data_IF_154738641743
#
_entry.id   IF_154738641743
#
_cell.length_a   1.000
_cell.length_b   1.000
_cell.length_c   1.000
_cell.angle_alpha   90.00
_cell.angle_beta   90.00
_cell.angle_gamma   90.00
#
_symmetry.space_group_name_H-M   'P 1'
#
loop_
_entity.id
_entity.type
_entity.pdbx_description
1 polymer ?
#
# COMPACT_ATOMS: atom_id res chain seq x y z
N UNK A 1 0.60 -26.06 -10.49
CA UNK A 1 -0.40 -25.07 -10.46
C UNK A 1 0.12 -23.60 -10.52
N UNK A 2 -0.48 -22.82 -11.43
CA UNK A 2 0.41 -21.27 -11.73
C UNK A 2 -0.62 -20.34 -11.55
N UNK A 3 -0.57 -19.25 -10.85
CA UNK A 3 -1.26 -18.20 -10.58
C UNK A 3 -1.05 -16.87 -10.41
N UNK A 4 -1.70 -15.87 -11.10
CA UNK A 4 -1.52 -14.57 -10.45
C UNK A 4 -3.07 -14.26 -9.90
N UNK A 5 -3.37 -13.96 -8.75
CA UNK A 5 -4.62 -13.45 -8.21
C UNK A 5 -4.43 -12.06 -8.02
N UNK A 6 -5.41 -11.28 -8.91
CA UNK A 6 -5.63 -10.37 -8.63
C UNK A 6 -6.66 -10.18 -7.92
N UNK A 7 -6.26 -9.29 -6.88
CA UNK A 7 -7.59 -8.66 -6.10
C UNK A 7 -6.97 -7.77 -5.05
N UNK A 8 -8.05 -6.87 -4.79
CA UNK A 8 -7.81 -5.45 -4.06
C UNK A 8 -7.35 -5.31 -3.05
N UNK A 9 -6.70 -4.32 -1.93
CA UNK A 9 -6.51 -4.44 -1.10
C UNK A 9 -7.26 -4.83 0.50
N UNK A 10 -7.48 -5.42 1.28
CA UNK A 10 -8.63 -5.29 2.40
C UNK A 10 -9.44 -6.89 1.83
N UNK A 11 -9.65 -7.39 0.56
CA UNK A 11 -10.25 -8.43 -0.08
C UNK A 11 -9.71 -10.02 0.78
N UNK A 12 -8.72 -9.87 1.60
CA UNK A 12 -8.38 -11.36 2.76
C UNK A 12 -7.38 -11.83 1.41
N UNK A 13 -6.28 -11.53 0.82
CA UNK A 13 -4.87 -11.84 0.14
C UNK A 13 -4.67 -13.10 1.36
N UNK A 14 -4.24 -12.42 2.33
CA UNK A 14 -3.65 -13.59 3.13
C UNK A 14 -4.36 -14.53 3.72
N UNK A 15 -5.59 -14.94 3.64
CA UNK A 15 -6.74 -15.83 3.66
C UNK A 15 -6.67 -16.91 2.98
N UNK A 16 -6.71 -15.96 1.38
CA UNK A 16 -6.70 -17.20 0.24
C UNK A 16 -5.36 -17.89 0.06
N UNK A 17 -3.90 -17.03 0.18
CA UNK A 17 -3.01 -17.68 0.50
C UNK A 17 -2.61 -18.68 1.40
N UNK A 18 -3.18 -18.47 2.86
CA UNK A 18 -3.73 -19.33 3.90
C UNK A 18 -4.36 -20.77 3.37
N UNK A 19 -5.11 -20.25 2.35
CA UNK A 19 -6.62 -21.25 2.26
C UNK A 19 -5.67 -22.73 1.15
N UNK A 20 -4.95 -21.95 0.06
CA UNK A 20 -4.21 -22.50 -0.97
C UNK A 20 -2.97 -23.55 -0.03
N UNK A 21 -2.00 -22.67 0.29
CA UNK A 21 -1.23 -23.03 1.55
C UNK A 21 -1.68 -24.90 1.90
N UNK A 22 -2.82 -24.69 2.97
CA UNK A 22 -3.19 -25.88 3.53
C UNK A 22 -3.90 -26.81 2.60
N UNK A 23 -4.53 -26.19 1.48
CA UNK A 23 -5.01 -27.25 0.26
C UNK A 23 -3.67 -28.09 0.21
N UNK A 24 -2.79 -27.54 -0.58
CA UNK A 24 -1.53 -27.93 -0.95
C UNK A 24 -0.69 -29.35 0.20
N UNK A 25 -0.43 -28.49 1.24
CA UNK A 25 -0.19 -29.42 2.28
C UNK A 25 -0.85 -30.50 2.99
N UNK A 26 -2.64 -30.64 2.52
CA UNK A 26 -3.40 -31.30 2.83
C UNK A 26 -3.57 -33.33 1.75
N UNK A 27 -2.62 -32.16 0.43
CA UNK A 27 -2.45 -33.71 -0.24
C UNK A 27 -1.14 -33.99 -0.19
N UNK A 28 -0.61 -33.48 0.25
CA UNK A 28 1.01 -34.21 0.66
C UNK A 28 1.45 -35.51 2.17
N UNK A 29 0.09 -35.09 2.81
CA UNK A 29 0.09 -35.58 4.39
C UNK A 29 -0.94 -37.08 4.12
N UNK A 30 -0.25 -38.08 4.02
CA UNK A 30 -1.78 -38.86 5.24
C UNK A 30 -1.64 -38.85 6.63
N UNK A 31 -1.66 -37.61 6.78
CA UNK A 31 -2.26 -36.94 8.56
C UNK A 31 -1.43 -37.17 9.44
N UNK A 32 0.24 -37.53 9.48
CA UNK A 32 0.84 -37.95 10.18
C UNK A 32 1.94 -36.86 10.53
N UNK A 33 2.97 -36.11 9.34
CA UNK A 33 3.99 -35.83 9.54
C UNK A 33 3.75 -34.82 8.39
N UNK A 34 4.85 -34.23 8.66
CA UNK A 34 4.93 -32.47 7.06
C UNK A 34 6.00 -33.63 6.62
N UNK A 35 5.85 -33.21 5.24
CA UNK A 35 7.28 -34.12 4.48
C UNK A 35 8.31 -32.63 4.72
N UNK A 36 9.86 -33.39 4.58
CA UNK A 36 11.09 -32.62 4.24
C UNK A 36 11.00 -31.88 3.01
N UNK A 37 10.43 -32.32 2.02
CA UNK A 37 9.89 -32.20 0.52
C UNK A 37 8.87 -31.55 0.44
N UNK A 38 8.31 -30.28 0.11
CA UNK A 38 7.15 -30.26 -0.17
C UNK A 38 6.50 -28.82 0.61
N UNK A 39 7.27 -28.42 1.65
CA UNK A 39 7.12 -27.11 2.31
C UNK A 39 6.79 -25.88 1.92
N UNK A 40 5.94 -25.28 1.96
CA UNK A 40 5.37 -23.60 2.00
C UNK A 40 6.18 -22.96 2.37
N UNK A 41 6.68 -21.94 0.86
CA UNK A 41 7.37 -20.45 1.38
C UNK A 41 6.11 -19.52 0.78
N UNK A 42 6.13 -18.13 1.71
CA UNK A 42 5.48 -17.26 1.76
C UNK A 42 6.50 -16.13 1.69
N UNK A 43 6.41 -15.41 0.37
CA UNK A 43 7.55 -14.26 -0.09
C UNK A 43 6.61 -13.09 0.26
N UNK A 44 7.13 -12.10 1.37
CA UNK A 44 6.50 -10.64 1.20
C UNK A 44 7.55 -9.72 1.48
N UNK A 45 6.85 -8.86 1.09
CA UNK A 45 7.46 -7.54 0.72
C UNK A 45 8.93 -6.65 1.93
N UNK A 46 8.11 -6.81 3.23
CA UNK A 46 8.58 -6.02 4.26
C UNK A 46 8.52 -7.01 5.27
N UNK A 47 9.32 -6.60 6.41
CA UNK A 47 9.71 -7.25 7.99
C UNK A 47 7.98 -7.10 8.52
N UNK A 48 7.24 -6.22 8.57
CA UNK A 48 6.23 -5.75 9.54
C UNK A 48 5.22 -7.11 8.49
N UNK A 49 5.18 -7.25 7.48
CA UNK A 49 3.99 -8.61 6.66
C UNK A 49 4.56 -9.57 7.11
N UNK A 50 5.42 -10.18 7.31
CA UNK A 50 6.27 -11.22 8.08
C UNK A 50 5.42 -11.28 9.41
N UNK A 51 5.66 -10.51 10.10
CA UNK A 51 4.57 -10.59 11.35
C UNK A 51 3.35 -10.55 11.29
N UNK A 52 3.11 -9.55 10.11
CA UNK A 52 1.28 -9.32 9.96
C UNK A 52 0.85 -11.04 9.35
N UNK A 53 1.24 -11.49 8.40
CA UNK A 53 1.07 -12.90 7.65
C UNK A 53 0.99 -14.03 8.85
N UNK A 54 1.91 -14.01 9.65
CA UNK A 54 2.08 -15.19 10.68
C UNK A 54 0.89 -14.73 11.32
N UNK A 55 0.73 -13.56 12.47
CA UNK A 55 -0.59 -13.36 12.90
C UNK A 55 -1.59 -13.73 12.41
N UNK A 56 -1.66 -13.65 11.15
CA UNK A 56 -3.18 -13.38 10.22
C UNK A 56 -2.99 -15.36 10.35
N UNK A 57 -1.96 -15.85 9.82
CA UNK A 57 -2.58 -17.59 9.60
C UNK A 57 -2.48 -18.50 10.91
N UNK A 58 -2.13 -17.87 12.10
CA UNK A 58 -2.35 -17.74 13.67
C UNK A 58 -4.21 -17.89 14.34
N UNK A 59 -4.27 -16.82 13.28
CA UNK A 59 -6.47 -16.56 13.81
C UNK A 59 -7.11 -17.26 12.66
N UNK A 60 -6.08 -17.79 11.77
CA UNK A 60 -7.06 -18.76 10.85
C UNK A 60 -6.78 -20.17 10.90
N UNK A 61 -5.93 -20.34 12.35
CA UNK A 61 -5.86 -21.69 12.63
C UNK A 61 -5.03 -22.92 12.53
N UNK A 62 -3.74 -21.60 12.03
CA UNK A 62 -1.72 -22.77 11.65
C UNK A 62 -1.36 -22.93 13.13
N UNK A 63 -1.08 -24.27 13.35
CA UNK A 63 0.37 -24.18 14.47
C UNK A 63 1.05 -23.58 14.30
N UNK A 64 1.48 -23.30 15.11
CA UNK A 64 2.56 -22.01 15.24
C UNK A 64 3.75 -22.67 15.38
N UNK A 65 3.83 -24.26 16.00
CA UNK A 65 4.92 -24.97 15.91
C UNK A 65 5.18 -25.11 14.58
N UNK A 66 4.37 -25.52 13.23
CA UNK A 66 4.75 -25.64 12.45
C UNK A 66 4.81 -24.27 11.34
N UNK A 67 4.97 -22.94 11.87
CA UNK A 67 5.36 -21.93 11.33
C UNK A 67 6.98 -21.43 11.39
N UNK A 68 7.79 -21.33 10.38
CA UNK A 68 9.08 -20.55 10.68
C UNK A 68 8.91 -19.29 9.91
N UNK A 69 9.76 -18.18 10.77
CA UNK A 69 9.71 -16.78 10.15
C UNK A 69 11.13 -16.16 9.81
N UNK A 70 11.59 -15.63 8.42
CA UNK A 70 13.13 -15.33 8.27
C UNK A 70 13.10 -14.21 7.91
N UNK A 71 13.64 -13.22 8.63
CA UNK A 71 13.88 -11.78 8.62
C UNK A 71 15.11 -11.81 8.90
N UNK A 72 15.67 -10.26 9.10
CA UNK A 72 16.82 -9.91 9.81
C UNK A 72 16.90 -10.03 10.91
N UNK A 73 18.28 -10.60 11.49
CA UNK A 73 18.53 -11.36 13.04
C UNK A 73 17.62 -12.85 13.19
N UNK A 74 16.74 -13.30 12.35
CA UNK A 74 16.42 -14.42 12.16
C UNK A 74 16.69 -15.36 11.91
N UNK A 75 16.97 -16.66 12.49
CA UNK A 75 17.70 -18.11 12.10
C UNK A 75 16.88 -18.67 10.65
N UNK A 76 17.68 -18.64 9.21
CA UNK A 76 17.79 -19.78 8.18
C UNK A 76 17.33 -20.96 8.21
N UNK A 77 17.99 -21.72 9.88
CA UNK A 77 17.69 -22.89 9.60
C UNK A 77 16.28 -23.12 9.91
N UNK A 78 15.54 -24.41 9.11
CA UNK A 78 14.18 -24.79 9.27
C UNK A 78 14.28 -26.20 9.59
N UNK A 79 13.91 -26.09 10.93
CA UNK A 79 14.10 -27.50 11.28
C UNK A 79 12.54 -28.22 11.39
N UNK A 80 11.43 -28.25 12.00
CA UNK A 80 10.14 -28.84 11.95
C UNK A 80 8.86 -27.95 11.36
N UNK A 81 8.99 -26.93 10.47
CA UNK A 81 8.69 -26.17 9.89
C UNK A 81 7.64 -26.28 8.72
N UNK A 82 6.55 -26.52 8.62
CA UNK A 82 5.68 -26.67 7.25
C UNK A 82 5.41 -25.28 6.30
N UNK A 83 5.63 -24.52 7.09
CA UNK A 83 5.06 -23.30 6.13
C UNK A 83 6.31 -22.37 6.74
N UNK A 84 6.90 -21.59 5.35
CA UNK A 84 8.25 -20.23 6.06
C UNK A 84 7.76 -19.20 5.70
N UNK A 85 7.32 -18.24 5.99
CA UNK A 85 7.19 -16.99 5.61
C UNK A 85 8.52 -16.19 5.87
N UNK A 86 9.07 -15.00 4.64
CA UNK A 86 10.30 -14.68 4.90
C UNK A 86 10.27 -13.29 4.01
N UNK A 87 11.08 -12.71 4.20
CA UNK A 87 10.98 -11.44 3.67
C UNK A 87 12.53 -11.52 1.82
N UNK A 88 12.05 -11.60 1.14
CA UNK A 88 13.19 -11.46 -0.42
C UNK A 88 14.41 -11.34 0.11
N UNK A 89 14.76 -10.30 0.62
CA UNK A 89 16.41 -9.66 1.12
C UNK A 89 16.81 -11.01 2.28
N UNK A 90 15.91 -11.64 3.14
CA UNK A 90 16.52 -12.23 3.57
C UNK A 90 16.98 -13.15 3.05
N UNK A 91 16.28 -13.96 2.14
CA UNK A 91 16.62 -14.70 1.67
C UNK A 91 17.64 -15.50 0.20
N UNK A 92 17.59 -14.33 -1.16
CA UNK A 92 17.95 -14.23 -2.33
C UNK A 92 19.13 -14.50 -2.13
N UNK A 93 20.38 -14.41 -1.60
CA UNK A 93 21.40 -15.02 -1.25
C UNK A 93 21.70 -16.53 -1.70
N UNK A 94 20.74 -17.21 -0.58
CA UNK A 94 20.53 -18.58 -0.11
C UNK A 94 21.03 -19.18 -1.40
N UNK A 95 21.26 -20.43 -1.18
CA UNK A 95 21.68 -21.25 -2.43
C UNK A 95 20.63 -22.10 -3.07
N UNK A 96 20.90 -22.71 -4.39
CA UNK A 96 19.38 -23.35 -4.90
C UNK A 96 19.07 -24.49 -3.62
N UNK A 97 19.79 -25.28 -3.54
CA UNK A 97 19.44 -26.53 -2.46
C UNK A 97 18.38 -25.79 -1.46
N UNK A 98 18.33 -24.78 -1.12
CA UNK A 98 17.83 -24.27 0.16
C UNK A 98 16.20 -24.15 -0.61
N UNK A 99 16.47 -23.89 -2.35
CA UNK A 99 14.91 -23.29 -2.42
C UNK A 99 13.79 -24.93 -2.85
N UNK A 100 14.94 -25.91 -2.99
CA UNK A 100 13.89 -27.22 -3.28
C UNK A 100 13.90 -28.00 -2.50
N UNK A 101 13.72 -27.36 -1.22
CA UNK A 101 12.65 -28.05 -0.26
C UNK A 101 11.07 -27.48 -0.24
N UNK A 102 10.53 -26.49 -1.24
CA UNK A 102 9.56 -26.11 -1.05
C UNK A 102 8.93 -26.52 -2.34
N UNK A 103 7.70 -26.95 -2.26
CA UNK A 103 6.69 -27.47 -3.16
C UNK A 103 5.65 -26.74 -3.73
N UNK A 104 5.44 -25.44 -2.92
CA UNK A 104 4.51 -24.64 -3.22
C UNK A 104 4.96 -23.16 -2.76
N UNK A 105 5.27 -22.13 -3.46
CA UNK A 105 5.41 -21.20 -3.13
C UNK A 105 4.94 -19.54 -3.81
N UNK A 106 4.83 -18.96 -2.52
CA UNK A 106 3.85 -17.92 -2.51
C UNK A 106 4.19 -16.40 -2.28
N UNK A 107 4.11 -15.68 -3.71
CA UNK A 107 4.68 -14.05 -3.50
C UNK A 107 3.24 -13.11 -3.58
N UNK A 108 3.47 -12.74 -2.23
CA UNK A 108 2.77 -11.42 -1.90
C UNK A 108 3.11 -10.64 -2.42
N UNK A 109 2.16 -9.32 -3.01
CA UNK A 109 2.60 -8.03 -3.78
C UNK A 109 3.44 -8.23 -5.00
N UNK A 110 3.20 -9.40 -5.85
CA UNK A 110 3.91 -9.85 -6.58
C UNK A 110 4.25 -9.00 -7.57
N UNK A 111 3.85 -7.81 -8.18
CA UNK A 111 3.57 -6.98 -9.10
C UNK A 111 5.74 -6.66 -8.83
N UNK A 112 6.34 -6.73 -7.60
CA UNK A 112 7.94 -6.64 -7.31
C UNK A 112 8.62 -7.47 -7.98
N UNK A 113 8.04 -8.48 -8.25
CA UNK A 113 8.67 -10.01 -9.02
C UNK A 113 9.22 -10.04 -10.49
N UNK A 114 9.39 -8.39 -11.07
CA UNK A 114 9.87 -7.82 -11.86
C UNK A 114 11.31 -7.85 -11.68
N UNK A 115 12.20 -7.29 -10.64
CA UNK A 115 13.29 -7.47 -9.88
C UNK A 115 14.12 -8.79 -10.04
N UNK A 116 15.58 -8.37 -10.42
CA UNK A 116 16.46 -9.28 -10.41
C UNK A 116 16.85 -10.59 -9.39
N UNK A 117 16.51 -9.93 -7.95
CA UNK A 117 16.88 -10.46 -7.14
C UNK A 117 15.28 -11.62 -6.88
N UNK A 118 14.01 -11.32 -6.79
CA UNK A 118 12.90 -11.55 -6.94
C UNK A 118 12.88 -13.03 -7.95
N UNK A 119 13.09 -12.48 -9.05
CA UNK A 119 12.91 -13.44 -10.38
C UNK A 119 14.12 -14.59 -9.77
N UNK A 120 15.51 -14.43 -9.49
CA UNK A 120 16.15 -15.19 -9.03
C UNK A 120 16.40 -16.13 -8.04
N UNK A 121 15.01 -15.82 -7.04
CA UNK A 121 14.52 -16.36 -5.87
C UNK A 121 14.06 -17.56 -6.82
N UNK A 122 12.24 -16.90 -7.84
CA UNK A 122 11.75 -18.27 -8.14
C UNK A 122 12.23 -18.43 -9.11
N UNK A 123 13.46 -19.06 -9.77
CA UNK A 123 14.18 -19.73 -10.98
C UNK A 123 14.93 -20.56 -9.45
N UNK A 124 15.52 -20.58 -8.62
CA UNK A 124 15.74 -21.29 -7.40
C UNK A 124 14.51 -22.48 -6.98
N UNK A 125 13.49 -21.80 -7.07
CA UNK A 125 12.24 -22.73 -6.50
C UNK A 125 11.96 -23.73 -7.86
N UNK A 126 12.97 -24.58 -8.14
CA UNK A 126 12.75 -25.89 -9.19
C UNK A 126 11.24 -26.37 -8.55
N UNK A 127 11.51 -26.92 -7.81
CA UNK A 127 10.76 -28.25 -7.26
C UNK A 127 8.86 -27.66 -7.02
N UNK A 128 8.67 -26.31 -6.96
CA UNK A 128 7.57 -25.74 -6.61
C UNK A 128 6.82 -26.29 -7.98
N UNK A 129 6.14 -26.98 -7.20
CA UNK A 129 4.70 -27.13 -8.02
C UNK A 129 3.60 -26.02 -7.98
N UNK A 130 3.57 -25.28 -7.02
CA UNK A 130 2.80 -24.67 -6.79
C UNK A 130 3.45 -23.12 -7.18
N UNK A 131 2.91 -21.88 -8.07
CA UNK A 131 3.68 -21.22 -7.50
C UNK A 131 2.05 -20.01 -8.00
N UNK A 132 2.33 -19.20 -6.79
CA UNK A 132 0.90 -18.03 -6.75
C UNK A 132 1.48 -16.95 -6.39
N UNK A 133 1.24 -15.92 -7.01
CA UNK A 133 1.80 -14.26 -6.93
C UNK A 133 -0.04 -13.84 -6.63
N UNK A 134 -0.10 -12.93 -5.78
CA UNK A 134 -1.03 -12.21 -5.05
C UNK A 134 -0.60 -10.55 -5.28
N UNK A 135 -1.51 -9.79 -5.81
CA UNK A 135 -1.16 -8.35 -6.02
C UNK A 135 -2.74 -7.50 -5.56
N UNK A 136 -2.61 -6.55 -5.36
CA UNK A 136 -3.64 -5.65 -5.70
C UNK A 136 -3.51 -5.24 -7.01
N UNK A 137 -2.64 -4.66 -7.79
CA UNK A 137 -2.41 -4.15 -8.56
C UNK A 137 -1.32 -4.72 -9.41
N UNK A 138 -1.45 -3.99 -11.02
CA UNK A 138 -0.54 -4.27 -12.03
C UNK A 138 -0.16 -2.94 -12.49
N UNK A 139 0.91 -2.59 -12.82
CA UNK A 139 1.49 -1.77 -13.22
C UNK A 139 1.19 -1.16 -14.56
N UNK A 140 0.56 -2.38 -15.28
CA UNK A 140 0.00 -1.85 -17.18
C UNK A 140 1.20 -1.91 -17.54
N UNK A 141 2.32 -2.05 -17.27
CA UNK A 141 3.26 -2.76 -18.26
C UNK A 141 3.23 -3.96 -19.24
N UNK A 142 3.17 -4.06 -20.53
CA UNK A 142 2.50 -5.11 -20.73
C UNK A 142 4.06 -6.27 -20.68
N UNK A 143 5.57 -5.17 -20.58
CA UNK A 143 6.71 -6.49 -20.55
C UNK A 143 6.64 -7.01 -19.09
N UNK A 144 6.23 -6.09 -17.88
CA UNK A 144 6.02 -6.17 -16.49
C UNK A 144 5.09 -7.89 -16.45
N UNK A 145 4.06 -7.59 -17.14
CA UNK A 145 3.22 -8.21 -17.08
C UNK A 145 3.40 -9.60 -17.47
N UNK A 146 4.00 -10.02 -18.34
CA UNK A 146 4.84 -11.04 -19.84
C UNK A 146 5.53 -11.65 -18.65
N UNK A 147 6.89 -11.30 -17.35
CA UNK A 147 7.27 -11.44 -16.85
C UNK A 147 7.12 -12.10 -15.11
N UNK A 148 5.81 -11.47 -14.77
CA UNK A 148 5.36 -12.00 -13.99
C UNK A 148 4.16 -13.40 -14.22
N UNK A 149 3.66 -13.29 -15.77
CA UNK A 149 3.15 -14.57 -16.31
C UNK A 149 4.41 -15.95 -15.75
N UNK A 150 5.54 -15.71 -16.80
CA UNK A 150 6.54 -16.15 -17.12
C UNK A 150 7.04 -17.12 -15.55
N UNK A 151 6.48 -16.28 -14.09
CA UNK A 151 7.11 -16.77 -13.19
C UNK A 151 5.71 -17.36 -12.32
N UNK A 152 4.85 -16.95 -12.30
CA UNK A 152 3.26 -17.31 -11.87
C UNK A 152 2.21 -17.68 -12.53
N UNK A 153 2.20 -17.80 -14.29
CA UNK A 153 1.31 -18.03 -14.84
C UNK A 153 0.18 -16.77 -15.15
N UNK A 154 -0.60 -17.51 -15.72
CA UNK A 154 -1.99 -16.70 -16.20
C UNK A 154 -2.80 -15.85 -14.78
N UNK A 155 -3.09 -14.62 -15.19
CA UNK A 155 -3.49 -13.61 -14.08
C UNK A 155 -5.53 -14.02 -14.18
N UNK A 156 -5.89 -13.85 -12.79
CA UNK A 156 -7.30 -14.33 -12.64
C UNK A 156 -7.43 -13.50 -11.85
N UNK A 157 -8.34 -12.51 -12.07
CA UNK A 157 -9.29 -11.30 -11.27
C UNK A 157 -10.34 -12.04 -10.06
N UNK A 158 -9.82 -11.93 -8.81
CA UNK A 158 -10.55 -12.45 -8.17
C UNK A 158 -12.21 -12.27 -7.31
N UNK A 159 -11.55 -10.47 -7.48
CA UNK A 159 -12.46 -9.51 -7.17
C UNK A 159 -12.38 -8.12 -7.13
N UNK A 160 -13.25 -6.95 -7.57
CA UNK A 160 -13.22 -5.72 -7.38
C UNK A 160 -13.18 -5.26 -6.30
N UNK A 161 -12.81 -4.08 -6.29
CA UNK A 161 -13.07 -3.17 -5.36
C UNK A 161 -14.61 -2.64 -4.88
N UNK A 162 -15.18 -2.70 -6.12
CA UNK A 162 -17.02 -2.03 -6.08
C UNK A 162 -17.52 -3.47 -5.71
N UNK A 163 -17.30 -4.34 -6.46
CA UNK A 163 -18.15 -5.85 -5.41
C UNK A 163 -17.80 -6.00 -3.60
N UNK A 164 -16.63 -5.46 -3.72
CA UNK A 164 -16.12 -5.51 -2.08
C UNK A 164 -17.25 -4.68 -1.34
N UNK A 165 -16.92 -3.26 -1.69
CA UNK A 165 -18.27 -2.31 -1.31
C UNK A 165 -19.69 -2.61 -1.66
N UNK A 166 -20.20 -2.88 -2.73
CA UNK A 166 -21.47 -3.97 -2.82
C UNK A 166 -21.71 -4.74 -1.79
N UNK A 167 -20.97 -5.78 -1.46
CA UNK A 167 -21.24 -6.76 -0.50
C UNK A 167 -21.04 -6.08 0.66
N UNK A 168 -21.03 -4.67 1.13
CA UNK A 168 -20.50 -4.41 2.22
C UNK A 168 -19.13 -4.73 3.24
N UNK A 169 -18.50 -5.38 2.24
CA UNK A 169 -17.07 -5.93 2.84
C UNK A 169 -15.71 -5.15 2.94
N UNK A 170 -16.23 -3.65 2.53
CA UNK A 170 -15.16 -2.66 2.48
C UNK A 170 -16.16 -1.34 2.38
N UNK A 171 -15.29 -0.42 3.29
CA UNK A 171 -16.17 0.78 3.56
C UNK A 171 -16.27 1.75 2.36
N UNK A 172 -17.64 2.18 2.02
CA UNK A 172 -17.58 3.06 0.73
C UNK A 172 -16.58 4.19 0.77
N UNK A 173 -15.78 4.39 -0.60
CA UNK A 173 -15.04 5.67 -0.16
C UNK A 173 -15.36 6.85 -1.32
N UNK A 174 -16.04 8.09 -1.00
CA UNK A 174 -16.01 9.10 -2.01
C UNK A 174 -14.94 10.08 -2.25
N UNK A 175 -14.23 10.09 -3.25
CA UNK A 175 -13.00 10.81 -3.60
C UNK A 175 -13.63 12.58 -4.22
N UNK A 176 -12.88 13.39 -3.66
CA UNK A 176 -12.90 14.68 -3.77
C UNK A 176 -11.92 15.57 -4.25
N UNK A 177 -11.62 15.40 -5.86
CA UNK A 177 -10.65 16.18 -6.46
C UNK A 177 -10.44 17.55 -6.48
N UNK A 178 -9.61 18.20 -5.55
CA UNK A 178 -9.72 19.50 -5.14
C UNK A 178 -8.61 20.28 -6.05
N UNK A 179 -9.06 20.80 -6.97
CA UNK A 179 -8.00 21.42 -8.08
C UNK A 179 -7.70 22.84 -7.63
N UNK A 180 -6.61 23.34 -7.03
CA UNK A 180 -5.95 24.67 -6.83
C UNK A 180 -5.90 25.37 -7.72
N UNK A 181 -6.18 26.90 -8.20
CA UNK A 181 -6.43 27.74 -9.09
C UNK A 181 -5.35 29.04 -8.21
N UNK A 182 -4.28 29.35 -8.96
CA UNK A 182 -3.39 29.94 -8.50
C UNK A 182 -3.02 31.08 -8.64
N UNK A 183 -3.85 31.75 -9.59
CA UNK A 183 -4.18 33.16 -10.55
C UNK A 183 -3.67 33.05 -11.91
N UNK A 184 -3.96 33.82 -12.33
CA UNK A 184 -3.22 34.60 -13.86
C UNK A 184 -1.87 34.68 -13.91
N UNK A 185 -1.35 35.33 -13.09
CA UNK A 185 -0.18 35.74 -13.05
C UNK A 185 1.31 34.96 -12.36
N UNK A 186 0.67 34.00 -11.57
CA UNK A 186 1.34 32.90 -11.53
C UNK A 186 1.37 31.98 -11.86
N UNK A 187 0.52 31.73 -12.91
CA UNK A 187 0.39 30.27 -14.18
C UNK A 187 1.40 31.21 -15.30
N UNK A 188 1.27 32.55 -15.19
CA UNK A 188 2.10 32.76 -16.44
C UNK A 188 3.56 32.94 -15.88
N UNK A 189 3.95 33.24 -15.10
CA UNK A 189 5.52 32.82 -14.70
C UNK A 189 6.14 31.60 -14.57
N UNK A 190 5.13 30.39 -14.44
CA UNK A 190 5.33 29.27 -13.98
C UNK A 190 5.40 28.46 -15.65
N UNK A 191 4.89 28.99 -16.32
CA UNK A 191 4.78 28.72 -18.00
C UNK A 191 5.73 27.63 -18.58
N UNK A 192 7.01 27.43 -17.73
CA UNK A 192 8.41 27.01 -19.02
C UNK A 192 9.08 25.84 -17.89
N UNK A 193 8.55 26.06 -16.68
CA UNK A 193 9.79 25.41 -15.72
C UNK A 193 9.56 24.04 -15.75
N UNK A 194 11.05 23.29 -15.26
CA UNK A 194 11.22 21.85 -15.42
C UNK A 194 10.02 20.92 -14.25
N UNK A 195 10.14 20.09 -14.32
CA UNK A 195 9.49 19.44 -13.53
C UNK A 195 9.61 19.24 -11.96
N UNK A 196 10.74 19.01 -11.95
CA UNK A 196 11.59 19.65 -10.02
C UNK A 196 11.01 20.96 -9.77
N UNK A 197 11.41 21.89 -10.76
CA UNK A 197 11.19 23.39 -10.21
C UNK A 197 9.63 23.83 -9.96
N UNK A 198 9.02 22.81 -10.92
CA UNK A 198 6.69 23.11 -10.38
C UNK A 198 6.82 22.42 -8.91
N UNK A 199 7.03 20.96 -8.89
CA UNK A 199 7.60 20.89 -7.55
C UNK A 199 8.06 20.94 -6.12
N UNK A 200 8.98 21.97 -6.05
CA UNK A 200 9.70 22.81 -5.40
C UNK A 200 8.70 24.04 -5.10
N UNK A 201 8.57 24.28 -5.84
CA UNK A 201 7.14 25.84 -5.69
C UNK A 201 5.94 25.53 -5.45
N UNK A 202 5.69 23.92 -5.68
CA UNK A 202 4.02 23.60 -5.21
C UNK A 202 4.11 23.34 -3.20
N UNK A 203 5.13 22.10 -3.41
CA UNK A 203 5.07 22.02 -1.99
C UNK A 203 5.71 22.96 -1.14
N UNK A 204 6.45 24.14 -1.22
CA UNK A 204 6.74 25.33 -0.74
C UNK A 204 5.97 26.66 -0.63
N UNK A 205 4.70 26.60 -1.38
CA UNK A 205 3.65 27.38 -1.59
C UNK A 205 2.62 27.84 -0.64
N UNK A 206 3.48 29.26 0.41
CA UNK A 206 2.52 29.68 1.30
C UNK A 206 1.13 29.04 1.37
N UNK A 207 0.08 29.41 0.94
CA UNK A 207 -1.06 29.75 0.71
C UNK A 207 -1.64 28.30 0.43
N UNK A 208 -1.14 27.40 -0.52
CA UNK A 208 -1.55 26.12 -0.78
C UNK A 208 -1.29 25.51 0.64
N UNK A 209 0.09 25.60 0.95
CA UNK A 209 0.34 24.79 2.44
C UNK A 209 -0.61 25.35 3.85
N UNK A 210 -1.10 26.46 3.58
CA UNK A 210 -2.05 26.81 4.64
C UNK A 210 -3.55 26.15 4.19
N UNK A 211 -3.92 26.19 3.14
CA UNK A 211 -5.15 25.40 2.26
C UNK A 211 -5.16 24.32 3.12
N UNK A 212 -4.22 23.52 2.93
CA UNK A 212 -3.83 21.85 3.26
C UNK A 212 -4.43 21.66 5.00
N UNK A 213 -3.21 22.90 5.42
CA UNK A 213 -3.64 22.68 6.76
C UNK A 213 -5.23 23.13 7.20
N UNK A 214 -5.71 23.72 6.76
CA UNK A 214 -7.33 24.38 7.16
C UNK A 214 -7.89 23.14 7.01
N UNK A 215 -7.86 22.38 5.63
CA UNK A 215 -8.47 21.50 5.36
C UNK A 215 -8.35 20.25 6.45
N UNK A 216 -7.26 20.06 6.96
CA UNK A 216 -7.14 19.13 7.60
C UNK A 216 -7.60 19.13 9.30
N UNK A 217 -7.60 20.55 9.62
CA UNK A 217 -8.07 20.82 10.92
C UNK A 217 -9.54 20.61 11.08
N UNK A 218 -10.19 21.26 10.14
CA UNK A 218 -11.43 21.86 9.87
C UNK A 218 -12.16 20.38 9.74
N UNK A 219 -11.69 19.35 8.73
CA UNK A 219 -11.97 17.80 9.20
C UNK A 219 -12.63 17.41 10.16
N UNK A 220 -13.65 16.39 10.51
CA UNK A 220 -13.87 15.45 11.42
C UNK A 220 -13.51 14.44 11.74
N UNK A 221 -12.95 13.20 12.57
CA UNK A 221 -12.46 12.55 12.29
C UNK A 221 -11.06 12.13 12.08
N UNK A 222 -10.73 10.75 12.20
CA UNK A 222 -9.46 10.64 11.63
C UNK A 222 -8.89 10.80 10.62
N UNK A 223 -7.79 11.77 10.18
CA UNK A 223 -7.60 12.12 9.22
C UNK A 223 -6.13 12.40 8.87
N UNK A 224 -5.64 11.66 7.86
CA UNK A 224 -4.39 10.86 7.13
C UNK A 224 -4.00 12.51 6.40
N UNK A 225 -2.77 12.91 6.21
CA UNK A 225 -2.19 13.67 5.42
C UNK A 225 -1.09 12.87 4.81
N UNK A 226 -1.04 12.88 3.56
CA UNK A 226 -0.10 12.19 3.09
C UNK A 226 1.54 13.09 1.74
N UNK A 227 2.24 13.18 2.61
CA UNK A 227 3.05 13.64 1.70
C UNK A 227 4.58 12.86 0.89
N UNK A 228 5.53 13.62 -0.06
CA UNK A 228 6.35 12.90 -0.63
C UNK A 228 7.65 12.89 -0.23
N UNK A 229 7.80 14.16 0.44
CA UNK A 229 9.20 15.42 0.70
C UNK A 229 8.97 15.03 2.02
N UNK A 230 9.82 14.56 2.75
CA UNK A 230 10.19 14.89 4.06
C UNK A 230 10.51 16.19 4.95
N UNK A 231 11.78 16.77 4.67
CA UNK A 231 12.51 18.00 5.35
C UNK A 231 11.30 19.01 4.07
N UNK A 232 11.30 18.84 2.81
CA UNK A 232 10.61 20.20 1.89
C UNK A 232 9.21 20.64 2.31
N UNK A 233 8.30 19.07 2.73
CA UNK A 233 7.00 19.41 2.88
C UNK A 233 6.59 18.91 3.73
N UNK A 234 6.97 17.87 4.22
CA UNK A 234 5.79 16.80 5.49
C UNK A 234 6.30 18.02 6.94
N UNK A 235 7.45 17.63 7.22
CA UNK A 235 8.03 18.68 8.69
C UNK A 235 7.21 20.03 8.80
N UNK A 236 7.23 21.20 7.46
CA UNK A 236 6.64 22.22 7.40
C UNK A 236 5.42 22.00 8.09
N UNK A 237 4.62 21.18 6.90
CA UNK A 237 2.81 20.90 6.98
C UNK A 237 2.58 20.35 7.97
N UNK A 238 3.22 19.32 8.84
CA UNK A 238 3.26 18.84 10.73
C UNK A 238 3.23 19.92 10.90
N UNK A 239 4.40 21.15 11.00
CA UNK A 239 4.16 22.06 12.60
C UNK A 239 2.99 22.79 12.20
N UNK A 240 2.67 23.52 11.12
CA UNK A 240 1.40 24.08 10.24
C UNK A 240 0.15 23.70 10.38
N UNK A 241 -0.11 22.55 10.97
CA UNK A 241 -1.26 21.22 10.98
C UNK A 241 -1.41 21.48 12.92
N UNK A 242 0.05 21.17 13.36
CA UNK A 242 0.21 21.20 14.92
C UNK A 242 -0.76 22.25 15.69
N UNK A 243 0.16 23.52 14.82
CA UNK A 243 0.22 24.76 15.53
C UNK A 243 -1.24 24.89 15.25
N UNK A 244 -1.95 24.96 14.28
CA UNK A 244 -3.36 25.26 14.19
C UNK A 244 -4.50 24.43 14.91
N UNK A 245 -3.99 23.52 14.98
CA UNK A 245 -4.93 21.89 15.78
C UNK A 245 -5.77 22.65 17.16
N UNK A 246 -6.53 21.96 17.85
CA UNK A 246 -7.19 22.21 18.94
C UNK A 246 -6.16 21.53 19.74
N UNK A 247 -5.75 21.94 21.16
CA UNK A 247 -5.32 21.26 22.05
C UNK A 247 -5.50 20.02 22.47
N UNK A 248 -7.18 19.94 22.02
CA UNK A 248 -7.02 18.39 22.55
C UNK A 248 -6.97 17.14 21.55
N UNK A 249 -6.84 18.08 20.24
CA UNK A 249 -6.23 16.73 18.80
C UNK A 249 -5.35 16.71 18.73
N UNK A 250 -4.84 15.39 18.50
CA UNK A 250 -3.73 14.47 18.40
C UNK A 250 -3.08 14.74 17.25
N UNK A 251 -2.03 15.64 16.95
CA UNK A 251 -1.05 15.35 15.61
C UNK A 251 -0.15 14.88 15.45
N UNK A 252 -0.13 13.69 14.46
CA UNK A 252 1.52 13.13 14.57
C UNK A 252 2.10 12.87 13.61
N UNK A 253 3.43 12.66 13.15
CA UNK A 253 4.01 12.74 12.51
C UNK A 253 5.17 11.49 12.17
N UNK A 254 4.78 10.74 10.79
CA UNK A 254 5.65 9.36 10.72
C UNK A 254 6.17 9.45 9.05
N UNK A 255 7.52 9.17 9.20
CA UNK A 255 8.40 8.85 7.89
C UNK A 255 8.95 7.86 7.93
N UNK A 256 9.58 7.74 6.76
CA UNK A 256 11.10 6.47 6.85
C UNK A 256 11.69 6.12 8.48
N UNK A 257 11.91 7.56 8.54
CA UNK A 257 12.85 7.61 9.78
C UNK A 257 12.55 6.81 11.76
N UNK A 258 11.14 6.90 11.06
CA UNK A 258 9.85 6.59 12.45
C UNK A 258 10.03 4.87 12.90
N UNK A 259 10.68 4.60 14.13
CA UNK A 259 10.97 3.33 14.04
C UNK A 259 9.63 2.23 14.46
N UNK A 260 9.45 0.73 14.02
CA UNK A 260 8.50 0.44 13.93
C UNK A 260 7.58 0.13 15.12
N UNK A 261 8.36 0.46 16.54
CA UNK A 261 7.58 0.30 17.34
C UNK A 261 6.72 1.92 17.68
N UNK A 262 6.88 2.72 17.31
CA UNK A 262 6.56 4.16 17.15
C UNK A 262 5.27 4.19 16.64
N UNK A 263 5.49 3.68 15.19
CA UNK A 263 4.36 4.00 14.32
C UNK A 263 2.98 2.75 15.08
N UNK A 264 3.35 1.36 15.64
CA UNK A 264 2.65 0.52 16.24
C UNK A 264 2.12 1.32 16.91
N UNK A 265 2.60 2.08 18.35
CA UNK A 265 2.60 3.00 19.25
C UNK A 265 0.90 3.90 18.74
N UNK A 266 1.63 4.88 17.84
CA UNK A 266 0.87 6.20 17.11
C UNK A 266 -0.68 4.72 16.62
N UNK A 267 -0.44 4.47 15.56
CA UNK A 267 -1.50 3.35 15.26
C UNK A 267 -2.84 2.96 16.77
N UNK A 268 -2.06 2.49 17.44
CA UNK A 268 -2.38 2.40 19.04
C UNK A 268 -3.27 2.88 19.47
N UNK A 269 -2.90 4.89 19.34
CA UNK A 269 -3.46 5.67 20.17
C UNK A 269 -4.63 6.38 18.74
N UNK A 270 -4.52 6.04 17.70
CA UNK A 270 -5.92 6.56 16.63
C UNK A 270 -6.55 5.77 16.03
N UNK A 271 -6.59 4.71 16.41
CA UNK A 271 -7.82 3.94 16.56
C UNK A 271 -8.74 3.74 17.34
N UNK A 272 -7.82 4.37 19.19
CA UNK A 272 -8.71 4.51 20.05
C UNK A 272 -9.19 6.33 20.24
N UNK A 273 -8.85 7.19 19.09
CA UNK A 273 -9.14 8.29 19.27
C UNK A 273 -9.97 8.87 18.23
N UNK A 274 -10.99 9.22 17.91
CA UNK A 274 -11.89 9.45 17.09
C UNK A 274 -11.87 10.61 15.99
N UNK A 275 -10.53 11.04 16.08
CA UNK A 275 -10.36 12.75 15.84
C UNK A 275 -9.02 13.00 15.95
N UNK A 276 -7.82 12.43 15.40
CA UNK A 276 -6.49 12.68 15.64
C UNK A 276 -5.78 12.85 13.99
N UNK A 277 -5.24 13.74 13.80
CA UNK A 277 -4.61 13.86 12.42
C UNK A 277 -2.81 13.26 12.46
N UNK A 278 -3.05 12.43 11.32
CA UNK A 278 -1.48 11.56 11.23
C UNK A 278 -1.01 12.73 9.92
N UNK A 279 0.00 13.00 9.86
CA UNK A 279 1.05 13.70 9.02
C UNK A 279 2.34 12.62 8.55
N UNK A 280 1.72 11.82 7.47
CA UNK A 280 2.65 10.45 7.20
C UNK A 280 3.27 10.16 5.72
N UNK A 281 4.45 10.03 5.59
CA UNK A 281 5.39 9.84 4.22
C UNK A 281 4.37 8.47 3.35
N UNK A 282 3.92 9.33 2.01
CA UNK A 282 3.11 7.81 0.92
C UNK A 282 4.05 6.78 1.35
N UNK A 283 5.22 6.74 0.84
CA UNK A 283 6.26 5.33 0.87
C UNK A 283 6.21 4.85 2.77
N UNK A 284 5.74 5.47 3.62
CA UNK A 284 6.00 4.61 4.65
C UNK A 284 4.14 4.63 4.99
N UNK A 285 3.38 5.01 4.47
CA UNK A 285 2.33 4.41 4.61
C UNK A 285 1.42 3.49 3.71
N UNK A 286 2.21 3.53 2.62
CA UNK A 286 1.88 2.19 1.76
C UNK A 286 2.23 1.08 2.37
N UNK A 287 3.52 1.03 2.83
CA UNK A 287 4.31 -0.74 3.35
C UNK A 287 4.00 -0.93 4.54
N UNK A 288 3.62 -0.11 5.56
CA UNK A 288 3.62 -0.21 7.08
C UNK A 288 2.85 0.13 8.17
N UNK A 289 2.12 0.85 7.82
CA UNK A 289 1.05 1.93 8.51
C UNK A 289 -0.81 1.52 8.40
N UNK A 290 -1.39 0.08 9.00
CA UNK A 290 -2.23 0.16 9.41
C UNK A 290 -3.32 0.43 10.03
N UNK A 291 -4.40 1.31 9.73
CA UNK A 291 -5.33 2.46 10.74
C UNK A 291 -6.61 1.94 10.35
N UNK A 292 -7.04 1.32 10.93
CA UNK A 292 -8.95 0.54 10.85
C UNK A 292 -10.12 1.75 10.96
N UNK A 293 -9.58 2.77 11.54
CA UNK A 293 -10.65 4.24 11.97
C UNK A 293 -9.92 5.29 11.53
N UNK A 294 -9.72 5.45 9.93
CA UNK A 294 -9.71 5.91 8.84
C UNK A 294 -11.02 6.45 8.01
N UNK A 295 -11.14 7.83 8.46
CA UNK A 295 -12.76 8.68 7.84
C UNK A 295 -11.63 10.02 6.74
N UNK A 296 -10.61 10.31 6.82
CA UNK A 296 -10.14 10.92 5.63
C UNK A 296 -8.89 10.72 5.24
N UNK A 297 -8.77 10.72 4.31
CA UNK A 297 -7.16 11.20 3.48
C UNK A 297 -7.07 12.32 2.61
N UNK A 298 -5.96 12.82 3.03
CA UNK A 298 -5.59 14.08 2.14
C UNK A 298 -4.37 14.01 0.98
N UNK A 299 -4.32 13.33 -0.09
CA UNK A 299 -3.12 13.46 -0.61
C UNK A 299 -2.60 15.08 -0.88
N UNK A 300 -1.77 15.00 -0.21
CA UNK A 300 -0.89 16.65 0.12
C UNK A 300 0.38 16.49 -1.31
N UNK A 301 0.73 15.65 -1.12
CA UNK A 301 1.76 15.76 -2.65
C UNK A 301 1.30 14.65 -3.08
N UNK A 302 0.67 14.43 -4.72
CA UNK A 302 0.51 14.24 -5.76
C UNK A 302 1.23 12.69 -5.81
N UNK A 303 0.72 11.59 -6.48
CA UNK A 303 1.73 10.98 -6.97
C UNK A 303 1.37 10.34 -8.49
N UNK A 304 1.56 10.03 -9.43
CA UNK A 304 1.43 9.32 -10.95
C UNK A 304 1.25 7.76 -10.70
N UNK A 305 1.71 7.33 -9.44
CA UNK A 305 2.07 6.04 -8.82
C UNK A 305 0.42 4.57 -9.04
N UNK A 306 -0.01 4.68 -10.04
CA UNK A 306 -1.02 3.77 -9.59
C UNK A 306 -1.21 2.84 -8.53
N UNK A 307 -0.22 1.92 -8.25
CA UNK A 307 0.24 1.37 -7.09
C UNK A 307 -0.02 1.77 -5.46
N UNK A 308 1.17 2.96 -5.42
CA UNK A 308 0.96 3.66 -4.48
C UNK A 308 -0.56 4.22 -3.99
N UNK A 309 -1.06 5.08 -4.93
CA UNK A 309 -2.57 5.35 -4.94
C UNK A 309 -3.36 4.39 -4.58
N UNK A 310 -3.43 3.28 -5.39
CA UNK A 310 -4.24 2.06 -4.63
C UNK A 310 -4.27 1.54 -3.59
N UNK A 311 -2.85 1.50 -3.11
CA UNK A 311 -2.61 0.71 -2.07
C UNK A 311 -2.90 2.03 -0.59
N UNK A 312 -2.80 3.01 -0.71
CA UNK A 312 -3.08 4.31 0.13
C UNK A 312 -4.34 4.58 -0.09
N UNK A 313 -5.16 4.34 -0.51
CA UNK A 313 -6.83 4.17 -0.94
C UNK A 313 -7.32 3.12 0.06
N UNK A 314 -6.76 1.83 -0.58
CA UNK A 314 -7.25 0.27 -0.11
C UNK A 314 -7.16 0.40 1.31
N UNK A 315 -6.05 1.15 2.18
CA UNK A 315 -6.20 0.90 3.44
C UNK A 315 -7.50 2.39 4.32
N UNK A 316 -7.57 2.49 3.47
CA UNK A 316 -9.04 3.71 4.20
C UNK A 316 -10.16 3.45 3.61
N UNK A 317 -10.49 1.97 2.78
CA UNK A 317 -11.77 1.03 2.49
C UNK A 317 -11.80 0.13 3.57
N UNK A 318 -10.97 0.29 4.81
CA UNK A 318 -11.25 -0.98 5.72
C UNK A 318 -12.44 0.16 6.68
N UNK A 319 -13.57 -0.94 7.31
CA UNK A 319 -14.98 -0.20 7.81
C UNK A 319 -14.28 0.21 9.15
N UNK A 320 -14.91 1.20 9.69
CA UNK A 320 -14.73 1.98 10.73
C UNK A 320 -15.44 1.64 11.71
N UNK A 321 -15.89 1.27 12.66
CA UNK A 321 -16.56 0.60 14.20
C UNK A 321 -17.75 1.90 13.74
N UNK A 322 -17.63 2.39 13.72
CA UNK A 322 -19.04 3.36 13.73
C UNK A 322 -19.47 3.86 12.18
N UNK A 323 -19.41 2.94 11.33
CA UNK A 323 -19.90 2.87 9.65
C UNK A 323 -19.26 4.20 8.48
N UNK A 324 -19.04 4.77 9.39
CA UNK A 324 -18.82 6.42 8.27
C UNK A 324 -17.95 5.97 7.02
N UNK A 325 -18.39 6.56 5.69
CA UNK A 325 -18.01 6.76 5.03
C UNK A 325 -16.40 7.34 4.95
N UNK A 326 -15.38 6.77 4.32
CA UNK A 326 -14.04 7.47 3.98
C UNK A 326 -13.98 8.16 2.57
N UNK A 327 -13.22 9.78 3.16
CA UNK A 327 -13.39 10.43 2.19
C UNK A 327 -11.89 10.62 1.42
N UNK A 328 -11.60 10.73 0.40
CA UNK A 328 -9.77 11.45 -0.01
C UNK A 328 -10.57 12.48 -0.70
N UNK A 329 -9.39 13.20 -0.25
CA UNK A 329 -9.17 14.52 -1.18
C UNK A 329 -7.89 14.73 -1.63
N UNK A 330 -8.01 14.38 -2.75
CA UNK A 330 -7.15 14.98 -3.71
C UNK A 330 -6.56 15.93 -4.46
N UNK A 331 -5.63 16.70 -3.75
CA UNK A 331 -5.51 18.03 -3.90
C UNK A 331 -4.69 17.89 -5.46
N UNK A 332 -4.65 19.01 -6.55
CA UNK A 332 -4.14 19.03 -7.86
C UNK A 332 -4.06 20.62 -8.03
N UNK A 333 -2.39 20.66 -8.37
CA UNK A 333 -2.46 21.49 -8.62
C UNK A 333 -2.46 22.45 -10.16
N UNK A 334 -3.45 23.38 -10.65
CA UNK A 334 -3.35 23.68 -11.75
C UNK A 334 -2.18 25.23 -11.83
N UNK A 335 -1.30 25.00 -12.32
CA UNK A 335 -0.64 26.34 -12.94
C UNK A 335 -0.18 26.01 -14.47
N UNK A 336 -1.42 25.29 -15.46
CA UNK A 336 -1.49 25.50 -16.51
C UNK A 336 -1.72 26.78 -17.04
N UNK A 337 -0.82 27.22 -18.14
CA UNK A 337 -1.19 28.80 -19.16
C UNK A 337 -0.68 28.45 -20.38
N UNK A 338 -1.72 28.97 -21.23
CA UNK A 338 -2.48 28.90 -22.26
C UNK A 338 -2.90 27.38 -22.68
N UNK A 339 -1.90 26.89 -23.65
CA UNK A 339 -2.09 25.09 -24.33
C UNK A 339 -1.49 24.56 -23.50
N UNK A 340 -0.35 25.02 -22.36
CA UNK A 340 0.49 23.91 -21.51
C UNK A 340 -0.14 23.43 -20.50
N UNK A 341 -0.45 22.29 -20.60
CA UNK A 341 -0.24 21.99 -19.00
C UNK A 341 0.73 21.60 -18.12
N UNK A 342 0.45 21.88 -16.89
CA UNK A 342 1.34 21.32 -15.94
C UNK A 342 1.99 20.12 -15.02
N UNK A 343 3.02 19.72 -14.70
CA UNK A 343 3.10 18.22 -15.03
C UNK A 343 2.27 17.41 -13.73
N UNK A 344 1.81 18.30 -12.21
CA UNK A 344 1.15 17.86 -11.24
C UNK A 344 -0.65 18.05 -12.07
N UNK A 345 -1.07 18.54 -12.83
CA UNK A 345 -2.22 18.51 -13.37
C UNK A 345 -2.55 17.43 -14.41
N UNK A 346 -1.27 17.00 -15.23
CA UNK A 346 -1.00 15.69 -16.23
C UNK A 346 -1.16 14.76 -14.72
N UNK A 347 -0.52 14.41 -14.14
CA UNK A 347 -0.63 13.77 -13.18
C UNK A 347 -2.06 13.53 -11.90
N UNK A 348 -2.75 14.63 -12.02
CA UNK A 348 -4.01 14.29 -11.19
C UNK A 348 -4.89 13.40 -12.34
N UNK A 349 -4.87 13.69 -13.99
CA UNK A 349 -5.53 13.03 -15.09
C UNK A 349 -5.37 11.41 -14.63
N UNK A 350 -4.21 11.15 -14.49
CA UNK A 350 -3.95 9.92 -14.82
C UNK A 350 -3.96 9.50 -13.36
N UNK A 351 -4.17 9.88 -12.28
CA UNK A 351 -5.00 9.55 -11.07
C UNK A 351 -6.40 9.51 -11.32
N UNK A 352 -7.40 10.16 -11.75
CA UNK A 352 -8.75 10.02 -12.55
C UNK A 352 -8.72 9.03 -13.44
N UNK A 353 -8.29 8.06 -14.05
CA UNK A 353 -8.07 6.93 -14.58
C UNK A 353 -8.73 6.39 -13.77
N UNK A 354 -7.60 5.88 -12.73
CA UNK A 354 -7.46 5.27 -11.69
C UNK A 354 -8.74 4.97 -11.33
N UNK A 355 -9.63 6.60 -10.93
CA UNK A 355 -10.41 6.44 -9.95
C UNK A 355 -11.52 5.66 -11.09
N UNK A 356 -11.63 6.14 -12.34
CA UNK A 356 -13.14 5.61 -13.20
C UNK A 356 -12.72 4.01 -13.62
N UNK A 357 -11.37 3.70 -13.85
CA UNK A 357 -10.86 2.01 -13.80
C UNK A 357 -11.76 1.19 -12.52
N UNK A 358 -11.47 1.87 -11.66
CA UNK A 358 -11.85 0.90 -10.35
C UNK A 358 -13.42 1.45 -9.55
N UNK A 359 -13.92 2.07 -10.80
CA UNK A 359 -15.19 2.59 -10.65
C UNK A 359 -15.68 3.33 -9.12
N UNK A 360 -14.75 4.03 -8.98
CA UNK A 360 -15.02 5.06 -7.49
C UNK A 360 -15.88 6.25 -7.85
N UNK A 361 -16.73 6.68 -6.94
CA UNK A 361 -17.34 7.83 -6.74
C UNK A 361 -16.33 9.02 -6.72
N UNK A 362 -16.52 10.04 -7.65
CA UNK A 362 -15.75 11.36 -7.35
C UNK A 362 -16.46 12.27 -7.65
N UNK A 363 -16.18 13.64 -7.28
CA UNK A 363 -16.14 14.77 -8.02
C UNK A 363 -15.17 15.35 -7.67
N UNK A 364 -14.99 16.53 -8.99
CA UNK A 364 -14.10 18.09 -8.93
C UNK A 364 -14.78 19.14 -8.26
N UNK A 365 -13.85 19.70 -7.63
CA UNK A 365 -14.51 21.26 -6.98
C UNK A 365 -13.11 21.91 -7.46
N UNK A 366 -12.88 23.44 -7.94
CA UNK A 366 -12.22 24.25 -8.40
C UNK A 366 -11.73 24.87 -6.93
N UNK A 367 -10.54 25.56 -6.63
CA UNK A 367 -10.64 26.11 -5.28
C UNK A 367 -9.53 27.42 -5.65
N UNK A 368 -9.86 28.56 -5.93
CA UNK A 368 -8.72 29.70 -5.47
C UNK A 368 -7.84 30.00 -4.71
N UNK A 369 -6.51 29.96 -4.44
CA UNK A 369 -5.63 29.83 -3.37
C UNK A 369 -4.62 31.34 -3.77
#
# INVERSE_FOLDING_TARGET
>A
KRAILLSPTGSGKSLIIYAIARYWLARLTDGLSYPKKGRVLVIVPTTSLVEQMHSDFLKYGWDEGAMHRIYSGKDKVIENAACVITTWQSVYKLPKQWFEQFGAVFGDECHGFKSKSLMNIMNKCTEAEYRFGTTGTLDGSQTHELVLQGLFGKTYKVTTTRELQDNDTLAKLSIRRLVLDYGQEVRKDFGKQAYQDEIDFIVGHEKRNKFIRNLAVDLKGNTLVLFNYVDKHGKPLFNLIRDKADENRKVFFVSGGTDVSDREAIRGIVEKQNDAIVVASLGTFSTGINIKELHNIIFASPSKSQIRVLQSIGRGLRKSSDGRKTWLYDISDDLSWKSRKNFSLLHSWERLKIYQKEEFEYNTVEVSI
#
